data_IF_859531223872
#
_entry.id   IF_859531223872
#
_cell.length_a   1.000
_cell.length_b   1.000
_cell.length_c   1.000
_cell.angle_alpha   90.00
_cell.angle_beta   90.00
_cell.angle_gamma   90.00
#
_symmetry.space_group_name_H-M   'P 1'
#
loop_
_entity.id
_entity.type
_entity.pdbx_description
1 polymer ?
#
# COMPACT_ATOMS: atom_id res chain seq x y z
N UNK A 1 -15.01 3.62 -28.74
CA UNK A 1 -15.19 3.79 -27.64
C UNK A 1 -13.43 3.34 -26.95
N UNK A 2 -13.01 4.48 -26.53
CA UNK A 2 -11.56 4.04 -26.16
C UNK A 2 -11.61 3.42 -24.72
N UNK A 3 -11.23 2.31 -23.91
CA UNK A 3 -11.22 2.24 -22.23
C UNK A 3 -10.47 3.37 -21.81
N UNK A 4 -11.20 2.77 -20.49
CA UNK A 4 -10.36 4.40 -19.70
C UNK A 4 -9.22 4.02 -18.95
N UNK A 5 -8.48 4.29 -18.31
CA UNK A 5 -6.96 3.73 -18.24
C UNK A 5 -7.22 2.88 -16.95
N UNK A 6 -6.50 1.40 -16.91
CA UNK A 6 -7.00 0.61 -16.26
C UNK A 6 -6.66 1.03 -14.78
N UNK A 7 -7.81 0.84 -14.08
CA UNK A 7 -7.95 -0.26 -12.88
C UNK A 7 -7.52 -1.56 -13.15
N UNK A 8 -6.18 -1.70 -12.99
CA UNK A 8 -5.71 -3.65 -12.45
C UNK A 8 -6.26 -3.99 -11.54
N UNK A 9 -6.93 -5.05 -11.08
CA UNK A 9 -7.31 -6.03 -9.84
C UNK A 9 -6.35 -5.86 -9.40
N UNK A 10 -6.94 -5.50 -7.72
CA UNK A 10 -5.65 -5.44 -7.07
C UNK A 10 -4.78 -6.60 -6.97
N UNK A 11 -5.06 -8.35 -7.54
CA UNK A 11 -3.81 -8.78 -7.12
C UNK A 11 -3.12 -8.77 -8.74
N UNK A 12 -3.65 -8.43 -9.51
CA UNK A 12 -2.54 -7.64 -10.63
C UNK A 12 -1.57 -6.71 -10.28
N UNK A 13 -1.86 -5.31 -9.81
CA UNK A 13 -0.96 -4.61 -9.19
C UNK A 13 0.05 -5.29 -8.49
N UNK A 14 -0.08 -5.85 -7.37
CA UNK A 14 0.90 -6.63 -6.50
C UNK A 14 1.63 -7.19 -7.81
N UNK A 15 1.68 -8.26 -8.36
CA UNK A 15 2.39 -8.75 -9.23
C UNK A 15 2.89 -7.77 -10.36
N UNK A 16 2.96 -6.77 -10.42
CA UNK A 16 3.28 -6.05 -11.34
C UNK A 16 4.81 -5.08 -10.46
N UNK A 17 3.89 -4.95 -9.13
CA UNK A 17 4.76 -3.98 -7.79
C UNK A 17 5.59 -5.21 -7.62
N UNK A 18 5.22 -6.29 -7.69
CA UNK A 18 6.20 -7.30 -7.43
C UNK A 18 7.45 -7.57 -8.58
N UNK A 19 7.24 -7.41 -9.82
CA UNK A 19 8.42 -7.78 -10.77
C UNK A 19 9.38 -6.39 -11.04
N UNK A 20 8.65 -5.18 -10.54
CA UNK A 20 9.00 -3.31 -10.49
C UNK A 20 9.96 -3.60 -9.39
N UNK A 21 10.28 -4.63 -8.13
CA UNK A 21 11.11 -4.79 -6.95
C UNK A 21 12.46 -5.42 -7.75
N UNK A 22 12.08 -6.21 -8.32
CA UNK A 22 13.09 -7.21 -8.70
C UNK A 22 14.49 -7.08 -9.85
N UNK A 23 14.04 -5.87 -10.27
CA UNK A 23 15.17 -4.87 -11.10
C UNK A 23 16.48 -4.92 -10.84
N UNK A 24 17.74 -5.12 -11.29
CA UNK A 24 18.65 -5.02 -10.85
C UNK A 24 19.28 -3.36 -10.72
N UNK A 25 19.42 -3.02 -9.72
CA UNK A 25 20.04 -1.32 -9.88
C UNK A 25 20.98 -1.75 -8.33
N UNK A 26 22.20 -1.09 -8.47
CA UNK A 26 23.06 -1.19 -7.30
C UNK A 26 22.88 -0.16 -6.09
N UNK A 27 21.82 -0.49 -4.99
CA UNK A 27 21.64 -0.30 -4.53
C UNK A 27 22.59 1.24 -3.72
N UNK A 28 22.69 2.36 -3.55
CA UNK A 28 23.12 3.28 -2.76
C UNK A 28 22.31 3.04 -1.12
N UNK A 29 22.85 3.47 -0.17
CA UNK A 29 22.17 3.57 1.27
C UNK A 29 20.84 3.66 1.19
N UNK A 30 20.48 4.84 0.43
CA UNK A 30 19.05 5.64 0.72
C UNK A 30 18.40 4.77 -0.34
N UNK A 31 18.54 4.44 -1.34
CA UNK A 31 17.81 3.35 -2.07
C UNK A 31 17.44 2.37 -1.08
N UNK A 32 18.32 1.84 -0.64
CA UNK A 32 18.26 -0.23 0.63
C UNK A 32 17.51 0.49 1.21
N UNK A 33 17.60 1.40 2.37
CA UNK A 33 16.55 2.19 3.67
C UNK A 33 14.66 2.64 2.58
N UNK A 34 14.62 3.16 1.70
CA UNK A 34 13.82 3.26 0.55
C UNK A 34 13.15 2.31 0.47
N UNK A 35 13.97 1.23 0.09
CA UNK A 35 13.41 -0.32 -0.05
C UNK A 35 12.66 -1.22 1.18
N UNK A 36 13.38 -0.74 2.06
CA UNK A 36 12.95 -1.46 3.61
C UNK A 36 11.81 -0.57 3.64
N UNK A 37 11.57 0.60 3.17
CA UNK A 37 10.33 1.13 4.24
C UNK A 37 9.14 0.49 3.18
N UNK A 38 8.82 0.79 2.06
CA UNK A 38 8.09 0.05 1.07
C UNK A 38 7.82 -1.72 1.36
N UNK A 39 9.36 -1.77 1.17
CA UNK A 39 9.04 -3.76 2.12
C UNK A 39 7.68 -3.99 3.29
N UNK A 40 8.63 -3.21 4.20
CA UNK A 40 7.78 -2.85 5.67
C UNK A 40 6.09 -2.54 5.74
N UNK A 41 5.95 -1.51 4.34
CA UNK A 41 4.47 -1.34 4.19
C UNK A 41 3.53 -2.37 3.32
N UNK A 42 4.44 -3.02 2.82
CA UNK A 42 3.41 -4.25 2.01
C UNK A 42 3.36 -5.35 3.31
N UNK A 43 4.40 -5.71 3.89
CA UNK A 43 4.12 -6.31 5.06
C UNK A 43 3.02 -6.31 5.78
N UNK A 44 2.88 -4.73 6.53
CA UNK A 44 2.09 -4.28 7.39
C UNK A 44 0.67 -4.55 6.38
N UNK A 45 0.65 -4.21 5.47
CA UNK A 45 -0.82 -3.87 4.38
C UNK A 45 -1.64 -5.65 3.98
N UNK A 46 -0.40 -6.90 4.02
CA UNK A 46 -0.70 -7.91 3.83
C UNK A 46 -1.01 -8.39 5.61
N UNK A 47 -0.57 -8.47 6.38
CA UNK A 47 -1.23 -8.19 8.16
C UNK A 47 -3.02 -8.46 7.95
N UNK A 48 -3.02 -6.66 7.52
CA UNK A 48 -4.18 -6.04 7.86
C UNK A 48 -5.17 -6.94 6.75
N UNK A 49 -4.57 -7.12 5.67
CA UNK A 49 -5.65 -7.84 4.74
C UNK A 49 -5.86 -9.35 5.44
N UNK A 50 -5.59 -9.72 5.96
CA UNK A 50 -5.76 -11.15 6.77
C UNK A 50 -6.38 -10.64 7.92
N UNK A 51 -6.35 -9.88 9.15
CA UNK A 51 -7.31 -9.24 9.91
C UNK A 51 -8.52 -8.93 8.95
N UNK A 52 -8.45 -8.28 8.28
CA UNK A 52 -9.60 -7.87 7.04
C UNK A 52 -10.67 -9.53 6.72
N UNK A 53 -10.08 -10.29 6.28
CA UNK A 53 -10.40 -11.56 6.05
C UNK A 53 -11.27 -11.95 7.41
N UNK A 54 -10.33 -12.26 8.69
CA UNK A 54 -10.93 -12.95 9.93
C UNK A 54 -11.96 -11.93 10.64
N UNK A 55 -12.05 -10.94 10.06
CA UNK A 55 -13.58 -9.76 10.81
C UNK A 55 -12.75 -9.04 11.80
N UNK A 56 -11.42 -8.69 11.51
CA UNK A 56 -10.61 -7.57 12.81
C UNK A 56 -10.60 -6.61 12.53
N UNK A 57 -11.93 -5.96 11.83
CA UNK A 57 -11.99 -4.63 11.02
C UNK A 57 -11.08 -3.38 11.84
N UNK A 58 -10.83 -3.30 13.52
CA UNK A 58 -10.09 -2.50 13.90
C UNK A 58 -9.01 -2.77 13.80
N UNK A 59 -8.07 -3.44 14.13
CA UNK A 59 -6.99 -4.22 13.51
C UNK A 59 -6.31 -4.12 12.07
N UNK A 60 -7.15 -4.46 11.08
CA UNK A 60 -6.99 -4.13 9.63
C UNK A 60 -6.78 -2.40 9.35
N UNK A 61 -7.80 -1.85 9.84
CA UNK A 61 -7.41 -0.30 9.96
C UNK A 61 -6.12 0.26 10.41
N UNK A 62 -5.89 0.05 11.31
CA UNK A 62 -4.40 0.11 11.99
C UNK A 62 -3.53 -0.08 11.46
N UNK A 63 -3.59 -1.46 10.59
CA UNK A 63 -2.20 -1.89 9.87
C UNK A 63 -2.13 -1.40 8.69
N UNK A 64 -3.52 -0.85 7.92
CA UNK A 64 -2.76 0.00 6.81
C UNK A 64 -2.76 1.40 7.17
N UNK A 65 -2.91 2.08 8.37
CA UNK A 65 -2.70 3.45 8.41
C UNK A 65 -1.70 3.49 9.00
N UNK A 66 -0.81 2.38 9.10
CA UNK A 66 0.50 2.59 9.62
C UNK A 66 1.23 1.72 8.28
N UNK A 67 0.87 1.53 7.32
CA UNK A 67 1.32 0.57 6.13
C UNK A 67 1.52 2.73 5.20
N UNK A 68 0.40 3.00 5.21
CA UNK A 68 0.32 4.48 4.55
C UNK A 68 1.43 5.77 4.87
N UNK A 69 1.23 5.24 6.49
CA UNK A 69 2.57 6.17 7.10
C UNK A 69 3.64 5.84 6.93
N UNK A 70 4.73 4.57 6.16
CA UNK A 70 5.67 3.93 6.13
C UNK A 70 5.62 4.18 4.94
N UNK A 71 5.08 4.76 3.93
CA UNK A 71 4.78 4.66 2.43
C UNK A 71 4.52 6.65 2.66
N UNK A 72 4.20 7.16 3.38
CA UNK A 72 4.36 8.83 3.15
C UNK A 72 5.78 9.11 3.68
N UNK A 73 6.25 8.65 4.60
CA UNK A 73 8.02 8.23 5.15
C UNK A 73 8.60 8.06 3.51
N UNK A 74 8.35 6.85 2.87
CA UNK A 74 8.97 6.71 2.16
C UNK A 74 8.97 7.63 0.92
N UNK A 75 8.12 8.23 0.33
CA UNK A 75 7.23 9.56 -0.42
C UNK A 75 7.86 10.79 -0.22
N UNK A 76 8.35 11.23 1.22
CA UNK A 76 8.73 12.46 1.61
C UNK A 76 10.30 12.48 1.20
N UNK A 77 10.49 11.03 1.20
CA UNK A 77 12.47 10.94 1.00
C UNK A 77 12.76 10.87 -0.34
N UNK A 78 11.76 10.39 -0.99
CA UNK A 78 11.71 10.77 -2.56
C UNK A 78 11.81 11.60 -3.62
N UNK A 79 10.89 12.91 -2.54
CA UNK A 79 10.74 14.37 -2.74
C UNK A 79 12.23 14.47 -2.75
N UNK A 80 12.95 14.58 -1.56
CA UNK A 80 14.14 15.15 -1.27
C UNK A 80 15.57 14.33 -2.21
N UNK A 81 15.23 13.47 -3.53
CA UNK A 81 15.85 13.11 -4.36
C UNK A 81 15.55 12.58 -5.52
N UNK A 82 14.89 13.83 -6.15
CA UNK A 82 13.51 13.64 -7.63
C UNK A 82 14.31 13.05 -8.83
N UNK A 83 15.78 12.94 -8.72
CA UNK A 83 16.58 12.69 -10.23
C UNK A 83 17.11 11.34 -9.76
N UNK A 84 16.41 10.84 -9.20
CA UNK A 84 16.96 9.13 -9.05
C UNK A 84 16.07 7.98 -9.45
N UNK A 85 14.57 8.50 -8.56
CA UNK A 85 13.52 7.42 -8.12
C UNK A 85 12.44 7.34 -8.83
N UNK A 86 12.06 8.26 -9.88
CA UNK A 86 10.92 8.18 -10.92
C UNK A 86 9.97 7.22 -10.67
N UNK A 87 10.64 6.11 -10.73
CA UNK A 87 10.21 4.19 -11.00
C UNK A 87 9.37 4.27 -9.15
N UNK A 88 10.34 4.70 -8.40
CA UNK A 88 9.41 4.65 -6.79
C UNK A 88 9.01 5.28 -6.54
N UNK A 89 9.39 6.74 -6.57
CA UNK A 89 7.44 7.28 -6.42
C UNK A 89 6.28 6.82 -6.92
N UNK A 90 6.60 6.33 -7.86
CA UNK A 90 5.36 5.70 -8.71
C UNK A 90 4.76 4.79 -7.88
N UNK A 91 5.57 3.91 -7.63
CA UNK A 91 4.97 2.72 -6.49
C UNK A 91 4.88 3.02 -5.12
N UNK A 92 5.30 3.71 -4.21
CA UNK A 92 4.80 4.64 -3.39
C UNK A 92 3.24 4.91 -3.73
N UNK A 93 3.53 5.98 -4.47
CA UNK A 93 1.75 6.71 -4.86
C UNK A 93 0.89 5.56 -4.96
N UNK A 94 1.19 4.39 -5.88
CA UNK A 94 0.25 3.72 -6.03
C UNK A 94 -0.17 2.94 -4.98
N UNK A 95 0.89 2.42 -3.98
CA UNK A 95 0.57 1.70 -2.68
C UNK A 95 -0.10 2.78 -1.75
N UNK A 96 -0.03 3.85 -1.88
CA UNK A 96 -0.85 5.16 -0.77
C UNK A 96 -2.09 4.95 -0.91
N UNK A 97 -2.19 4.62 -2.46
CA UNK A 97 -3.32 5.39 -2.89
C UNK A 97 -4.52 3.97 -2.53
N UNK A 98 -4.07 2.68 -3.00
CA UNK A 98 -4.49 1.47 -2.29
C UNK A 98 -4.51 1.36 -0.88
N UNK A 99 -3.34 1.67 -0.14
CA UNK A 99 -3.60 1.83 1.53
C UNK A 99 -4.92 2.58 1.86
N UNK A 100 -5.53 3.74 1.11
CA UNK A 100 -6.42 4.72 1.46
C UNK A 100 -7.74 4.34 0.99
N UNK A 101 -7.38 3.36 -0.37
CA UNK A 101 -8.88 2.70 -0.57
C UNK A 101 -9.27 1.21 0.51
N UNK A 102 -8.13 0.91 1.06
CA UNK A 102 -8.35 -0.50 2.06
C UNK A 102 -9.25 0.09 3.48
N UNK A 103 -8.46 1.21 3.77
CA UNK A 103 -8.89 1.92 4.84
C UNK A 103 -10.30 2.19 5.01
N UNK A 104 -10.69 2.65 4.12
CA UNK A 104 -12.49 2.98 3.64
C UNK A 104 -13.11 1.98 3.61
N UNK A 105 -12.45 0.83 2.81
CA UNK A 105 -13.19 -0.29 2.94
C UNK A 105 -13.52 -1.19 4.18
N UNK A 106 -12.21 -0.72 4.89
CA UNK A 106 -12.52 -1.87 6.27
C UNK A 106 -13.60 -0.88 7.22
N UNK A 107 -13.17 0.26 7.31
CA UNK A 107 -14.26 0.95 8.12
C UNK A 107 -15.70 0.68 7.67
N UNK A 108 -16.11 0.77 6.31
CA UNK A 108 -17.41 0.44 5.49
C UNK A 108 -17.74 -0.85 6.59
N UNK A 109 -16.91 -2.22 6.24
CA UNK A 109 -17.22 -3.10 6.70
C UNK A 109 -17.41 -3.24 8.18
N UNK A 110 -16.64 -2.49 8.92
CA UNK A 110 -16.90 -2.32 10.31
C UNK A 110 -18.31 -2.08 10.94
N UNK A 111 -18.35 -0.91 10.27
CA UNK A 111 -20.15 -0.45 10.51
C UNK A 111 -21.31 -1.05 9.81
N UNK A 112 -21.22 -2.13 8.69
CA UNK A 112 -21.90 -3.02 8.41
C UNK A 112 -22.20 -4.13 9.88
N UNK A 113 -20.98 -4.20 10.32
CA UNK A 113 -21.09 -5.43 11.29
C UNK A 113 -21.86 -4.74 12.99
N UNK A 114 -21.46 -3.91 12.96
CA UNK A 114 -22.23 -2.57 14.39
C UNK A 114 -23.39 -2.51 13.41
N UNK A 115 -23.86 -2.71 12.46
CA UNK A 115 -25.46 -2.72 12.40
C UNK A 115 -25.80 -3.43 12.45
N UNK A 116 -25.49 -4.85 11.84
CA UNK A 116 -25.93 -5.86 11.92
C UNK A 116 -25.80 -6.40 13.76
N UNK A 117 -25.35 -6.29 14.51
CA UNK A 117 -25.47 -6.60 16.21
C UNK A 117 -26.24 -5.66 16.65
N UNK A 118 -27.09 -4.75 16.06
CA UNK A 118 -27.98 -3.78 16.94
C UNK A 118 -29.47 -4.10 15.96
N UNK A 119 -29.61 -5.00 15.66
CA UNK A 119 -31.17 -5.86 15.30
C UNK A 119 -30.78 -6.93 15.75
#
# INVERSE_FOLDING_TARGET
>A
MKPAYGQKPKAERRKENARLRTLPYELNSSQAELKELVGKASAMAAVADAETIMGCYAAAILGYEAAAEALKEAETALWLEPEHHWNLTQIVQAELEQASVSIREARMLARLVEYKKAR
#
